data_IF_371079991502
#
_entry.id   IF_371079991502
#
_cell.length_a   1.000
_cell.length_b   1.000
_cell.length_c   1.000
_cell.angle_alpha   90.00
_cell.angle_beta   90.00
_cell.angle_gamma   90.00
#
_symmetry.space_group_name_H-M   'P 1'
#
loop_
_entity.id
_entity.type
_entity.pdbx_description
1 polymer ?
#
# COMPACT_ATOMS: atom_id res chain seq x y z
N UNK A 1 -14.87 -24.88 -18.62
CA UNK A 1 -13.30 -23.86 -18.95
C UNK A 1 -12.17 -25.11 -19.51
N UNK A 2 -12.29 -25.15 -20.91
CA UNK A 2 -11.01 -25.82 -21.31
C UNK A 2 -10.67 -25.31 -22.77
N UNK A 3 -10.39 -24.25 -22.10
CA UNK A 3 -9.45 -22.94 -22.70
C UNK A 3 -7.52 -23.89 -23.03
N UNK A 4 -7.47 -23.83 -24.39
CA UNK A 4 -6.34 -24.50 -25.34
C UNK A 4 -6.14 -23.58 -26.02
N UNK A 5 -4.89 -23.30 -25.64
CA UNK A 5 -3.89 -22.21 -26.40
C UNK A 5 -2.99 -22.49 -26.90
N UNK A 6 -2.47 -22.32 -27.74
CA UNK A 6 -0.94 -22.96 -28.18
C UNK A 6 -0.24 -21.66 -27.33
N UNK A 7 1.13 -22.32 -27.56
CA UNK A 7 2.51 -21.73 -27.33
C UNK A 7 2.85 -20.70 -28.31
N UNK A 8 2.75 -20.13 -29.04
CA UNK A 8 3.23 -19.14 -30.29
C UNK A 8 4.45 -18.29 -30.06
N UNK A 9 5.23 -18.43 -29.04
CA UNK A 9 6.12 -17.67 -28.43
C UNK A 9 7.35 -18.35 -28.52
N UNK A 10 8.22 -17.93 -28.68
CA UNK A 10 9.38 -18.91 -29.36
C UNK A 10 10.53 -18.49 -28.08
N UNK A 11 11.15 -17.07 -28.42
CA UNK A 11 11.71 -16.60 -27.22
C UNK A 11 10.91 -15.47 -26.22
N UNK A 12 11.91 -15.13 -25.47
CA UNK A 12 11.77 -13.92 -24.42
C UNK A 12 12.76 -13.43 -24.42
N UNK A 13 12.95 -11.90 -24.03
CA UNK A 13 14.12 -11.24 -23.12
C UNK A 13 14.01 -11.37 -21.66
N UNK A 14 14.99 -11.97 -21.17
CA UNK A 14 15.37 -12.34 -20.11
C UNK A 14 15.76 -10.62 -19.69
N UNK A 15 15.38 -10.51 -17.65
CA UNK A 15 15.47 -9.42 -17.11
C UNK A 15 16.71 -8.50 -17.40
N UNK A 16 18.00 -9.17 -18.14
CA UNK A 16 19.45 -8.60 -18.80
C UNK A 16 19.64 -8.43 -19.99
N UNK A 17 18.06 -8.76 -20.82
CA UNK A 17 18.30 -8.56 -22.20
C UNK A 17 18.58 -9.24 -22.82
N UNK A 18 19.29 -10.84 -22.55
CA UNK A 18 19.07 -12.09 -23.56
C UNK A 18 18.08 -12.91 -24.19
N UNK A 19 18.07 -13.37 -24.82
CA UNK A 19 17.11 -13.93 -25.66
C UNK A 19 17.22 -15.69 -24.83
N UNK A 20 16.30 -16.10 -24.11
CA UNK A 20 15.68 -17.24 -23.96
C UNK A 20 14.55 -18.29 -24.25
N UNK A 21 14.80 -19.60 -24.14
CA UNK A 21 13.30 -20.00 -24.96
C UNK A 21 12.47 -19.72 -23.82
N UNK A 22 11.09 -19.62 -23.97
CA UNK A 22 9.73 -19.32 -23.40
C UNK A 22 9.28 -20.86 -23.16
N UNK A 23 8.76 -21.12 -22.31
CA UNK A 23 7.82 -22.06 -21.36
C UNK A 23 6.88 -22.01 -20.51
N UNK A 24 5.81 -22.39 -21.54
CA UNK A 24 4.51 -22.30 -20.53
C UNK A 24 4.50 -22.81 -19.50
N UNK A 25 4.85 -24.09 -19.57
CA UNK A 25 4.96 -24.58 -17.79
C UNK A 25 5.93 -23.78 -17.05
N UNK A 26 6.43 -22.80 -17.00
CA UNK A 26 6.81 -22.05 -15.93
C UNK A 26 6.07 -20.99 -15.49
N UNK A 27 4.85 -20.16 -16.33
CA UNK A 27 4.07 -19.81 -15.92
C UNK A 27 2.96 -20.48 -14.81
N UNK A 28 2.37 -21.78 -15.62
CA UNK A 28 1.72 -22.24 -14.57
C UNK A 28 2.03 -22.92 -13.47
N UNK A 29 3.63 -23.58 -13.35
CA UNK A 29 4.26 -23.37 -11.54
C UNK A 29 4.11 -22.17 -10.89
N UNK A 30 4.27 -20.84 -11.54
CA UNK A 30 4.40 -19.57 -11.10
C UNK A 30 2.79 -19.25 -10.45
N UNK A 31 2.56 -19.32 -10.95
CA UNK A 31 0.50 -18.99 -10.60
C UNK A 31 0.35 -19.74 -9.55
N UNK A 32 0.37 -21.23 -10.05
CA UNK A 32 0.14 -22.58 -8.97
C UNK A 32 1.10 -22.48 -7.46
N UNK A 33 2.15 -22.11 -7.86
CA UNK A 33 3.01 -21.42 -6.60
C UNK A 33 2.57 -20.44 -5.27
N UNK A 34 1.67 -19.49 -6.14
CA UNK A 34 1.20 -18.15 -5.53
C UNK A 34 -0.10 -18.54 -5.44
N UNK A 35 -1.32 -19.39 -5.84
CA UNK A 35 -1.97 -19.79 -5.25
C UNK A 35 -2.20 -20.46 -4.40
N UNK A 36 -1.00 -21.33 -3.99
CA UNK A 36 -0.75 -22.43 -2.60
C UNK A 36 -0.49 -21.72 -1.21
N UNK A 37 0.35 -20.70 -2.05
CA UNK A 37 0.98 -19.50 -0.71
C UNK A 37 -0.09 -18.89 0.05
N UNK A 38 -1.38 -18.62 -0.81
CA UNK A 38 -2.71 -17.87 -0.24
C UNK A 38 -3.52 -18.96 0.46
N UNK A 39 -3.28 -20.29 0.87
CA UNK A 39 -4.30 -21.24 1.04
C UNK A 39 -4.98 -22.04 -0.07
N UNK A 40 -5.00 -21.84 -1.25
CA UNK A 40 -5.36 -22.01 -2.60
C UNK A 40 -6.25 -21.53 -3.30
N UNK A 41 -6.44 -21.82 -4.72
CA UNK A 41 -7.32 -20.67 -5.57
C UNK A 41 -8.63 -20.43 -4.95
N UNK A 42 -9.43 -21.03 -3.89
CA UNK A 42 -10.86 -20.98 -3.36
C UNK A 42 -10.59 -19.58 -2.12
N UNK A 43 -9.61 -19.13 -1.70
CA UNK A 43 -9.50 -18.30 -0.95
C UNK A 43 -9.91 -17.02 -1.53
N UNK A 44 -9.65 -16.87 -2.80
CA UNK A 44 -10.67 -15.63 -3.53
C UNK A 44 -11.48 -15.60 -4.71
N UNK A 45 -12.54 -17.44 -3.94
CA UNK A 45 -13.56 -17.18 -4.46
C UNK A 45 -14.95 -16.31 -3.76
N UNK A 46 -15.50 -16.18 -4.35
CA UNK A 46 -16.96 -15.19 -4.26
C UNK A 46 -17.92 -15.81 -4.57
N UNK A 47 -18.64 -15.88 -3.58
CA UNK A 47 -20.59 -16.28 -3.68
C UNK A 47 -20.63 -15.39 -5.15
N UNK A 48 -22.13 -15.57 -5.71
CA UNK A 48 -22.52 -14.67 -6.41
C UNK A 48 -21.48 -13.66 -7.21
N UNK A 49 -20.14 -13.69 -7.51
CA UNK A 49 -19.37 -12.99 -8.23
C UNK A 49 -18.57 -13.88 -9.04
N UNK A 50 -17.41 -14.60 -8.83
CA UNK A 50 -17.01 -15.39 -9.43
C UNK A 50 -16.58 -17.19 -8.93
N UNK A 51 -17.60 -17.49 -8.05
CA UNK A 51 -17.65 -18.75 -8.05
C UNK A 51 -18.07 -19.79 -9.38
N UNK A 52 -18.55 -19.10 -9.96
CA UNK A 52 -19.28 -20.43 -10.90
C UNK A 52 -17.85 -20.90 -12.26
N UNK A 53 -16.69 -19.33 -11.93
CA UNK A 53 -15.57 -20.22 -12.63
C UNK A 53 -14.89 -21.05 -12.15
N UNK A 54 -15.05 -21.75 -11.14
CA UNK A 54 -14.03 -22.05 -10.13
C UNK A 54 -14.82 -23.06 -9.61
N UNK A 55 -16.26 -23.39 -9.28
CA UNK A 55 -16.72 -24.44 -9.06
C UNK A 55 -16.11 -25.99 -9.18
N UNK A 56 -15.76 -26.75 -8.13
CA UNK A 56 -15.17 -27.95 -8.71
C UNK A 56 -14.60 -28.25 -9.31
N UNK A 57 -12.83 -27.51 -9.00
CA UNK A 57 -11.95 -27.40 -10.04
C UNK A 57 -11.04 -27.60 -8.93
N UNK A 58 -9.76 -28.16 -9.25
CA UNK A 58 -8.93 -28.68 -8.49
C UNK A 58 -8.19 -26.81 -9.06
N UNK A 59 -6.86 -26.46 -7.86
CA UNK A 59 -5.84 -26.02 -8.13
C UNK A 59 -4.85 -26.02 -9.42
N UNK A 60 -4.89 -26.99 -9.85
CA UNK A 60 -4.10 -27.26 -10.76
C UNK A 60 -4.57 -26.94 -12.12
N UNK A 61 -6.07 -27.56 -12.62
CA UNK A 61 -7.07 -27.00 -13.32
C UNK A 61 -7.23 -25.62 -13.48
N UNK A 62 -7.19 -24.80 -11.86
CA UNK A 62 -7.42 -23.36 -12.46
C UNK A 62 -6.32 -22.88 -12.80
N UNK A 63 -4.96 -23.32 -12.19
CA UNK A 63 -3.74 -22.78 -13.01
C UNK A 63 -3.52 -23.19 -14.34
N UNK A 64 -3.82 -24.26 -14.92
CA UNK A 64 -3.30 -24.23 -16.30
C UNK A 64 -4.70 -23.92 -17.36
N UNK A 65 -5.98 -23.08 -16.40
CA UNK A 65 -6.67 -22.50 -17.48
C UNK A 65 -5.91 -20.75 -17.54
N UNK A 66 -6.03 -20.31 -16.42
CA UNK A 66 -5.19 -19.18 -16.31
C UNK A 66 -4.02 -18.87 -17.21
N UNK A 67 -3.45 -19.58 -17.31
CA UNK A 67 -1.84 -20.16 -18.23
C UNK A 67 -1.99 -19.75 -19.56
N UNK A 68 -3.15 -20.84 -20.02
CA UNK A 68 -3.71 -20.74 -21.20
C UNK A 68 -4.63 -19.21 -21.33
N UNK A 69 -5.29 -18.74 -20.83
CA UNK A 69 -5.89 -17.19 -20.41
C UNK A 69 -4.33 -16.31 -20.83
N UNK A 70 -3.47 -16.22 -19.84
CA UNK A 70 -2.09 -15.29 -20.06
C UNK A 70 -1.45 -15.98 -21.73
N UNK A 71 -1.38 -16.87 -22.06
CA UNK A 71 -0.90 -17.28 -23.71
C UNK A 71 -1.57 -16.47 -24.76
N UNK A 72 -3.55 -16.89 -24.15
CA UNK A 72 -4.05 -16.16 -25.76
C UNK A 72 -3.78 -14.48 -25.57
N UNK A 73 -3.49 -14.02 -24.36
CA UNK A 73 -3.39 -12.46 -24.44
C UNK A 73 -1.81 -12.00 -25.14
N UNK A 74 -1.13 -12.69 -24.19
CA UNK A 74 0.43 -12.26 -25.16
C UNK A 74 0.64 -12.79 -26.82
N UNK A 75 -0.84 -14.00 -26.93
CA UNK A 75 -0.66 -14.29 -28.69
C UNK A 75 -1.14 -13.24 -29.46
N UNK A 76 -1.97 -12.29 -28.89
CA UNK A 76 -3.01 -11.26 -29.30
C UNK A 76 -1.80 -10.06 -30.01
N UNK A 77 -0.60 -9.85 -28.86
CA UNK A 77 0.55 -8.89 -29.69
C UNK A 77 1.25 -9.79 -30.89
N UNK A 78 0.69 -9.19 -32.35
CA UNK A 78 2.20 -9.87 -33.41
C UNK A 78 3.48 -9.80 -32.92
N UNK A 79 4.01 -8.43 -32.40
CA UNK A 79 5.21 -8.20 -32.30
C UNK A 79 6.19 -9.59 -31.21
N UNK A 80 5.46 -10.13 -30.52
CA UNK A 80 5.71 -10.98 -29.30
C UNK A 80 5.86 -12.43 -30.13
N UNK A 81 5.55 -12.43 -31.38
CA UNK A 81 4.94 -13.68 -32.24
C UNK A 81 6.28 -13.79 -32.89
N UNK A 82 6.85 -12.78 -32.94
CA UNK A 82 8.58 -12.56 -34.22
C UNK A 82 9.88 -13.21 -32.87
N UNK A 83 10.90 -14.02 -33.28
CA UNK A 83 11.74 -13.88 -32.57
C UNK A 83 12.91 -12.80 -32.79
N UNK A 84 12.73 -11.82 -33.43
CA UNK A 84 13.61 -10.57 -33.67
C UNK A 84 12.68 -9.31 -32.55
N UNK A 85 11.50 -9.57 -32.08
CA UNK A 85 10.97 -8.64 -31.15
C UNK A 85 10.47 -9.33 -30.16
N UNK A 86 10.93 -10.26 -29.43
CA UNK A 86 10.21 -11.00 -28.23
C UNK A 86 9.90 -10.47 -27.09
N UNK A 87 8.88 -10.81 -26.14
CA UNK A 87 8.28 -10.30 -25.00
C UNK A 87 9.06 -10.02 -24.34
N UNK A 88 9.29 -8.83 -23.38
CA UNK A 88 10.17 -8.88 -22.32
C UNK A 88 9.51 -9.62 -21.39
N UNK A 89 10.38 -10.05 -20.34
CA UNK A 89 10.03 -11.04 -19.03
C UNK A 89 8.75 -10.03 -18.22
N UNK A 90 9.47 -8.82 -17.80
CA UNK A 90 8.32 -8.45 -17.33
C UNK A 90 7.11 -7.80 -17.92
N UNK A 91 6.79 -7.67 -18.71
CA UNK A 91 5.49 -8.07 -19.86
C UNK A 91 5.22 -9.27 -19.48
N UNK A 92 5.79 -10.13 -19.70
CA UNK A 92 5.09 -11.91 -19.26
C UNK A 92 4.49 -11.29 -17.56
N UNK A 93 5.35 -11.13 -16.70
CA UNK A 93 4.45 -11.18 -15.85
C UNK A 93 3.57 -10.43 -15.16
N UNK A 94 3.50 -8.63 -16.14
CA UNK A 94 2.51 -7.97 -16.19
C UNK A 94 1.14 -8.74 -16.66
N UNK A 95 1.41 -9.32 -17.56
CA UNK A 95 0.01 -10.42 -18.30
C UNK A 95 -0.19 -11.63 -17.31
N UNK A 96 0.67 -11.69 -16.53
CA UNK A 96 0.04 -12.96 -15.12
C UNK A 96 -1.15 -12.33 -14.41
N UNK A 97 -0.51 -10.90 -13.87
CA UNK A 97 -0.93 -10.08 -12.70
C UNK A 97 -2.26 -9.64 -13.40
N UNK A 98 -2.71 -9.00 -14.52
CA UNK A 98 -3.65 -8.63 -15.41
C UNK A 98 -4.63 -9.78 -15.67
N UNK A 99 -3.90 -11.02 -16.13
CA UNK A 99 -4.91 -12.13 -16.36
C UNK A 99 -5.89 -12.48 -14.70
N UNK A 100 -4.68 -13.02 -13.50
CA UNK A 100 -5.28 -13.30 -12.54
C UNK A 100 -6.41 -12.17 -11.69
N UNK A 101 -5.81 -10.66 -11.80
CA UNK A 101 -6.94 -9.97 -11.76
C UNK A 101 -8.30 -9.69 -12.01
N UNK A 102 -8.11 -9.80 -13.76
CA UNK A 102 -9.58 -9.94 -14.47
C UNK A 102 -10.18 -11.35 -14.34
N UNK A 103 -9.80 -12.19 -13.88
CA UNK A 103 -10.59 -13.35 -12.69
C UNK A 103 -11.05 -13.37 -11.62
N UNK A 104 -10.69 -12.29 -10.87
CA UNK A 104 -10.94 -11.55 -9.62
C UNK A 104 -10.18 -12.09 -8.37
N UNK A 105 -8.82 -12.93 -9.15
CA UNK A 105 -8.08 -13.67 -8.08
C UNK A 105 -6.77 -12.84 -7.26
N UNK A 106 -7.56 -12.10 -6.52
CA UNK A 106 -6.86 -10.97 -6.24
C UNK A 106 -5.56 -11.34 -4.87
N UNK A 107 -5.58 -11.60 -3.99
CA UNK A 107 -4.70 -12.82 -3.27
C UNK A 107 -3.42 -13.53 -3.98
N UNK A 108 -4.35 -14.21 -5.02
CA UNK A 108 -2.95 -14.93 -5.70
C UNK A 108 -2.69 -13.94 -6.27
N UNK A 109 -2.76 -12.73 -7.13
CA UNK A 109 -2.25 -11.99 -7.81
C UNK A 109 -1.43 -11.08 -6.88
N UNK A 110 -1.89 -10.99 -6.02
CA UNK A 110 -1.37 -9.95 -5.02
C UNK A 110 0.19 -10.74 -4.48
N UNK A 111 -0.10 -12.00 -4.47
CA UNK A 111 1.57 -13.18 -3.75
C UNK A 111 2.22 -13.19 -5.22
N UNK A 112 1.76 -12.83 -6.38
CA UNK A 112 2.86 -13.33 -7.24
C UNK A 112 3.35 -12.26 -7.86
N UNK A 113 2.54 -10.83 -7.48
CA UNK A 113 3.08 -9.28 -7.96
C UNK A 113 4.20 -9.41 -7.46
N UNK A 114 3.93 -9.60 -5.62
CA UNK A 114 5.19 -9.42 -4.87
C UNK A 114 6.07 -10.19 -4.77
N UNK A 115 6.07 -10.99 -5.09
CA UNK A 115 7.39 -12.33 -5.50
C UNK A 115 8.16 -11.81 -6.35
N UNK A 116 7.46 -11.83 -7.69
CA UNK A 116 7.80 -11.23 -9.24
C UNK A 116 8.27 -10.08 -8.54
N UNK A 117 8.37 -9.22 -8.38
CA UNK A 117 8.64 -7.38 -7.75
C UNK A 117 9.78 -7.78 -7.26
N UNK A 118 9.96 -8.64 -6.15
CA UNK A 118 10.93 -8.66 -4.98
C UNK A 118 12.14 -9.12 -5.61
N UNK A 119 11.77 -10.25 -6.60
CA UNK A 119 13.09 -11.21 -7.85
C UNK A 119 13.09 -10.45 -8.75
N UNK A 120 12.69 -9.32 -8.86
CA UNK A 120 13.17 -7.91 -10.14
C UNK A 120 14.03 -7.14 -9.77
N UNK A 121 13.91 -7.00 -8.15
CA UNK A 121 14.71 -5.61 -7.76
C UNK A 121 16.29 -6.43 -7.18
N UNK A 122 16.26 -7.53 -6.58
CA UNK A 122 17.17 -8.35 -6.04
C UNK A 122 18.26 -8.27 -7.65
N UNK A 123 18.00 -9.04 -8.47
CA UNK A 123 18.71 -8.80 -9.64
C UNK A 123 19.07 -7.94 -10.24
N UNK A 124 18.24 -6.58 -10.66
CA UNK A 124 18.75 -5.26 -10.84
C UNK A 124 19.92 -4.48 -9.54
N UNK A 125 20.24 -5.20 -8.68
CA UNK A 125 21.30 -5.19 -7.72
C UNK A 125 20.68 -3.92 -6.74
N UNK A 126 19.09 -3.51 -6.91
CA UNK A 126 18.74 -2.59 -6.07
C UNK A 126 18.64 -3.02 -4.56
N UNK A 127 18.62 -4.61 -4.20
CA UNK A 127 18.61 -5.16 -2.93
C UNK A 127 19.16 -6.39 -2.16
N UNK A 128 19.74 -6.57 -1.48
CA UNK A 128 20.40 -7.83 -1.29
C UNK A 128 19.45 -9.40 -1.70
N UNK A 129 19.81 -9.62 -1.45
CA UNK A 129 18.65 -11.41 -1.20
C UNK A 129 18.06 -11.77 0.14
N UNK A 130 18.81 -11.57 0.50
CA UNK A 130 19.17 -11.29 2.48
C UNK A 130 18.10 -9.99 2.99
N UNK A 131 17.90 -9.16 2.22
CA UNK A 131 16.69 -8.24 2.27
C UNK A 131 15.19 -8.56 1.77
N UNK A 132 15.53 -9.24 0.88
CA UNK A 132 13.69 -9.67 -0.18
C UNK A 132 13.04 -10.08 1.29
N UNK A 133 11.93 -9.49 1.85
CA UNK A 133 10.98 -10.17 2.68
C UNK A 133 10.39 -11.79 2.07
N UNK A 134 10.35 -12.74 2.03
CA UNK A 134 9.55 -13.87 1.89
C UNK A 134 8.62 -13.85 1.99
N UNK A 135 7.77 -12.72 2.65
CA UNK A 135 6.50 -12.43 2.73
C UNK A 135 6.35 -10.82 3.02
N UNK A 136 4.78 -10.31 2.15
CA UNK A 136 4.59 -9.02 2.19
C UNK A 136 5.00 -8.04 3.66
N UNK A 137 4.34 -9.20 4.61
CA UNK A 137 4.20 -8.48 6.18
C UNK A 137 4.97 -9.19 6.85
N UNK A 138 6.26 -9.04 8.08
CA UNK A 138 6.94 -9.52 8.68
C UNK A 138 5.87 -10.04 9.66
N UNK A 139 5.71 -11.52 9.77
CA UNK A 139 4.26 -12.40 10.42
C UNK A 139 4.96 -12.27 11.78
N UNK A 140 6.38 -11.81 12.71
CA UNK A 140 6.23 -11.53 13.96
C UNK A 140 5.27 -10.15 14.29
N UNK A 141 5.39 -9.19 13.22
CA UNK A 141 4.65 -7.64 13.73
C UNK A 141 3.32 -8.09 13.28
N UNK A 142 3.17 -8.84 12.39
CA UNK A 142 1.55 -9.31 12.30
C UNK A 142 0.78 -9.72 13.57
N UNK A 143 1.68 -10.73 14.32
CA UNK A 143 1.41 -11.57 15.26
C UNK A 143 1.37 -10.86 16.69
N UNK A 144 2.58 -9.92 16.78
CA UNK A 144 2.11 -9.03 17.84
C UNK A 144 1.15 -8.28 17.94
N UNK A 145 0.31 -7.18 16.68
CA UNK A 145 -0.48 -7.05 16.58
C UNK A 145 -2.02 -7.66 16.84
N UNK A 146 -1.95 -9.00 15.91
CA UNK A 146 -3.11 -9.52 16.32
C UNK A 146 -3.07 -9.99 17.80
N UNK A 147 -2.01 -10.50 18.35
CA UNK A 147 -1.86 -11.00 20.04
C UNK A 147 -2.31 -9.54 21.01
N UNK A 148 -2.17 -8.79 20.72
CA UNK A 148 -2.96 -7.10 21.30
C UNK A 148 -4.54 -7.18 20.76
N UNK A 149 -4.74 -7.81 19.68
CA UNK A 149 -6.50 -7.57 19.30
C UNK A 149 -6.94 -8.65 20.07
N UNK A 150 -6.49 -9.91 20.16
CA UNK A 150 -7.44 -10.88 21.27
C UNK A 150 -7.34 -10.79 22.60
N UNK A 151 -6.23 -9.84 22.75
CA UNK A 151 -6.35 -9.72 24.80
C UNK A 151 -7.34 -8.42 25.11
N UNK A 152 -7.31 -7.54 23.79
CA UNK A 152 -8.90 -6.41 24.06
C UNK A 152 -9.67 -6.94 23.36
N UNK A 153 -10.12 -8.01 22.69
CA UNK A 153 -10.94 -9.15 22.24
C UNK A 153 -11.78 -8.04 21.23
N UNK A 154 -10.76 -7.79 20.15
CA UNK A 154 -10.78 -7.22 18.85
C UNK A 154 -10.37 -7.64 18.12
N UNK A 155 -10.55 -9.40 17.93
CA UNK A 155 -9.81 -9.48 16.52
C UNK A 155 -10.83 -10.30 15.82
N UNK A 156 -12.02 -10.04 16.39
CA UNK A 156 -13.63 -9.97 15.33
C UNK A 156 -14.37 -9.23 15.17
N UNK A 157 -15.39 -9.13 14.60
CA UNK A 157 -16.42 -8.41 14.25
C UNK A 157 -17.44 -8.25 15.50
N UNK A 158 -17.75 -9.34 15.60
CA UNK A 158 -18.78 -9.51 17.25
C UNK A 158 -17.76 -8.78 18.58
N UNK A 159 -16.60 -9.32 18.47
CA UNK A 159 -16.02 -8.50 19.67
C UNK A 159 -16.13 -6.95 20.12
N UNK A 160 -15.47 -6.62 18.21
CA UNK A 160 -15.72 -5.02 18.43
C UNK A 160 -17.39 -4.43 18.59
N UNK A 161 -18.34 -4.84 17.86
CA UNK A 161 -19.53 -4.70 18.49
C UNK A 161 -19.81 -4.90 20.03
N UNK A 162 -19.41 -5.72 20.85
CA UNK A 162 -19.43 -5.60 22.23
C UNK A 162 -19.20 -4.08 22.98
N UNK A 163 -18.21 -4.16 22.16
CA UNK A 163 -17.07 -2.75 23.49
C UNK A 163 -18.31 -1.51 23.02
N UNK A 164 -18.84 -1.16 21.67
CA UNK A 164 -19.69 -0.25 21.12
C UNK A 164 -21.17 -0.47 22.17
N UNK A 165 -21.79 -1.53 21.77
CA UNK A 165 -22.95 -2.34 22.33
C UNK A 165 -22.83 -1.86 23.98
N UNK A 166 -22.37 -2.07 24.77
CA UNK A 166 -21.83 -2.32 26.08
C UNK A 166 -21.10 -0.52 26.75
N UNK A 167 -20.97 0.59 25.49
CA UNK A 167 -20.91 1.81 26.43
C UNK A 167 -19.33 1.96 26.20
N UNK A 168 -18.26 0.99 26.16
CA UNK A 168 -17.12 1.21 26.34
C UNK A 168 -16.00 1.80 24.95
N UNK A 169 -16.34 1.93 24.56
CA UNK A 169 -15.69 2.25 23.33
C UNK A 169 -14.43 3.61 23.35
N UNK A 170 -15.11 4.47 24.83
CA UNK A 170 -13.92 5.35 24.75
C UNK A 170 -12.62 4.52 25.77
N UNK A 171 -12.77 3.58 26.37
CA UNK A 171 -12.12 2.79 27.10
C UNK A 171 -11.02 2.11 25.96
N UNK A 172 -12.23 1.63 24.64
CA UNK A 172 -11.33 1.59 23.66
C UNK A 172 -9.97 2.59 22.81
N UNK A 173 -10.47 3.21 22.89
CA UNK A 173 -9.90 4.42 22.30
C UNK A 173 -8.47 4.84 23.25
N UNK A 174 -8.63 4.78 24.32
CA UNK A 174 -7.87 5.24 25.23
C UNK A 174 -6.87 3.93 24.97
N UNK A 175 -6.90 3.03 25.41
CA UNK A 175 -6.36 1.74 25.19
C UNK A 175 -5.24 1.77 23.33
N UNK A 176 -6.15 1.97 22.50
CA UNK A 176 -5.61 1.86 21.29
C UNK A 176 -4.33 2.43 21.20
N UNK A 177 -4.11 4.40 21.82
CA UNK A 177 -3.91 5.67 21.63
C UNK A 177 -2.88 5.09 22.60
N UNK A 178 -2.85 4.79 23.43
CA UNK A 178 -1.53 4.67 24.55
C UNK A 178 -0.58 3.21 23.79
N UNK A 179 -1.50 2.07 23.20
CA UNK A 179 -0.58 1.01 22.48
C UNK A 179 0.17 1.63 21.33
N UNK A 180 -0.30 2.84 20.68
CA UNK A 180 0.46 3.60 19.42
C UNK A 180 1.40 4.01 20.02
N UNK A 181 0.99 5.16 21.09
CA UNK A 181 2.17 5.82 21.21
C UNK A 181 3.55 5.17 22.33
N UNK A 182 3.09 3.80 23.02
CA UNK A 182 4.18 2.83 23.10
C UNK A 182 5.28 2.76 21.99
N UNK A 183 4.56 2.42 20.95
CA UNK A 183 5.37 2.52 19.46
C UNK A 183 6.18 3.07 19.13
N UNK A 184 5.51 4.42 19.43
CA UNK A 184 6.45 5.81 18.77
C UNK A 184 7.78 6.04 19.27
N UNK A 185 7.22 5.90 21.01
CA UNK A 185 8.19 5.81 21.77
C UNK A 185 9.75 4.58 21.49
N UNK A 186 9.20 4.04 21.06
CA UNK A 186 10.14 2.60 20.94
C UNK A 186 11.01 2.97 19.80
N UNK A 187 9.91 3.46 18.61
CA UNK A 187 10.94 3.92 17.34
C UNK A 187 11.47 5.63 17.70
N UNK A 188 11.44 6.23 18.34
CA UNK A 188 12.09 7.28 19.13
C UNK A 188 13.50 7.09 19.95
N UNK A 189 13.25 6.26 20.69
CA UNK A 189 14.54 5.47 21.22
C UNK A 189 15.56 4.58 19.97
N UNK A 190 14.87 3.71 19.34
CA UNK A 190 15.59 3.45 18.40
C UNK A 190 16.68 4.44 17.13
N UNK A 191 15.72 5.55 17.05
CA UNK A 191 16.28 6.37 16.87
C UNK A 191 17.36 6.87 17.66
N UNK A 192 17.57 7.50 19.08
CA UNK A 192 18.14 8.36 19.46
C UNK A 192 19.49 7.15 19.83
N UNK A 193 19.36 5.82 19.84
CA UNK A 193 20.67 5.05 19.81
C UNK A 193 21.31 4.76 18.62
N UNK A 194 21.16 5.47 17.63
CA UNK A 194 22.22 5.67 16.70
C UNK A 194 22.85 7.06 16.35
N UNK A 195 24.44 7.45 16.11
CA UNK A 195 24.60 8.21 15.68
C UNK A 195 24.93 8.68 14.37
N UNK A 196 25.13 10.32 13.70
CA UNK A 196 25.15 10.26 12.51
C UNK A 196 24.11 10.08 11.82
N UNK A 197 22.86 10.12 11.96
CA UNK A 197 21.77 10.01 11.25
C UNK A 197 21.76 11.52 10.66
N UNK A 198 20.87 11.31 9.51
CA UNK A 198 20.98 12.68 8.36
C UNK A 198 19.92 12.86 8.01
N UNK A 199 19.04 11.92 7.73
CA UNK A 199 17.69 11.37 6.89
C UNK A 199 16.77 10.71 7.67
N UNK A 200 15.63 11.36 8.19
CA UNK A 200 14.74 10.60 9.03
C UNK A 200 13.49 10.07 7.51
N UNK A 201 12.74 8.86 7.73
CA UNK A 201 11.94 8.48 6.82
C UNK A 201 10.75 7.78 7.11
N UNK A 202 9.21 8.01 7.25
CA UNK A 202 8.16 7.10 7.59
C UNK A 202 7.74 7.19 6.56
N UNK A 203 7.50 5.89 6.19
CA UNK A 203 7.10 5.08 5.09
C UNK A 203 5.76 4.03 5.03
N UNK A 204 4.67 3.46 4.22
CA UNK A 204 4.12 2.87 4.73
C UNK A 204 2.45 3.34 3.51
N UNK A 205 1.51 2.48 3.61
CA UNK A 205 0.33 2.66 2.57
C UNK A 205 -0.15 4.00 2.52
N UNK A 206 -0.74 3.98 1.69
CA UNK A 206 -1.69 4.98 1.58
C UNK A 206 -2.65 5.15 2.72
N UNK A 207 -2.89 6.57 2.99
CA UNK A 207 -3.95 6.49 4.15
C UNK A 207 -3.60 5.58 5.56
N UNK A 208 -2.23 5.43 6.29
CA UNK A 208 -1.67 4.66 7.31
C UNK A 208 -1.93 5.67 8.16
N UNK A 209 -1.51 7.01 8.16
CA UNK A 209 -1.22 7.92 9.25
C UNK A 209 0.16 8.40 9.18
N UNK A 210 0.81 8.37 8.53
CA UNK A 210 2.60 8.68 8.13
C UNK A 210 2.89 10.05 8.94
N UNK A 211 1.89 10.98 7.80
CA UNK A 211 2.10 12.72 8.44
C UNK A 211 2.12 13.04 10.02
N UNK A 212 1.01 12.49 10.65
CA UNK A 212 0.74 12.72 12.07
C UNK A 212 2.05 12.08 12.64
N UNK A 213 2.43 10.22 12.09
CA UNK A 213 3.13 9.66 12.83
C UNK A 213 4.52 10.46 12.73
N UNK A 214 5.21 10.93 11.54
CA UNK A 214 6.45 11.64 11.56
C UNK A 214 6.49 12.50 12.63
N UNK A 215 5.37 13.25 12.64
CA UNK A 215 5.66 14.47 13.57
C UNK A 215 5.50 14.30 14.98
N UNK A 216 4.39 13.39 15.59
CA UNK A 216 5.01 13.02 17.04
C UNK A 216 6.21 12.16 17.61
N UNK A 217 6.58 11.08 16.27
CA UNK A 217 7.76 10.53 16.34
C UNK A 217 9.34 11.72 16.63
N UNK A 218 9.08 12.97 15.52
CA UNK A 218 9.78 13.97 15.49
C UNK A 218 9.92 14.73 16.96
N UNK A 219 8.45 15.15 17.16
CA UNK A 219 8.53 15.84 18.51
C UNK A 219 8.71 15.28 19.58
N UNK A 220 8.67 13.85 19.75
CA UNK A 220 9.63 13.18 21.26
C UNK A 220 10.73 13.33 20.95
N UNK A 221 11.44 13.29 19.63
CA UNK A 221 12.87 13.24 20.07
C UNK A 221 13.24 15.14 20.04
N UNK A 222 12.77 15.82 19.56
CA UNK A 222 13.08 17.23 19.77
C UNK A 222 13.06 17.43 21.27
N UNK A 223 12.04 17.08 22.19
CA UNK A 223 11.71 17.47 23.32
C UNK A 223 12.39 16.80 24.11
N UNK A 224 13.33 15.09 24.03
CA UNK A 224 14.21 14.88 24.44
C UNK A 224 15.46 15.27 24.49
N UNK A 225 15.82 15.78 23.14
CA UNK A 225 17.30 15.99 22.65
C UNK A 225 17.37 17.40 21.92
N UNK A 226 16.47 18.27 21.54
CA UNK A 226 16.80 19.47 20.98
C UNK A 226 17.24 18.82 19.45
N UNK A 227 17.09 17.80 19.35
CA UNK A 227 17.18 18.00 17.66
C UNK A 227 16.81 18.72 16.70
N UNK A 228 16.93 19.15 15.91
CA UNK A 228 15.97 19.77 15.00
C UNK A 228 15.70 18.75 13.81
N UNK A 229 14.86 19.17 12.82
CA UNK A 229 14.71 18.43 11.57
C UNK A 229 13.76 19.50 10.82
N UNK A 230 13.94 18.98 9.25
CA UNK A 230 13.62 20.27 8.48
C UNK A 230 13.13 19.05 7.14
N UNK A 231 11.33 18.88 6.66
CA UNK A 231 10.62 19.07 6.02
C UNK A 231 11.14 18.56 4.81
N UNK A 232 11.61 17.85 3.54
CA UNK A 232 11.28 17.58 2.58
C UNK A 232 10.11 16.79 1.67
N UNK A 233 8.91 17.35 1.46
CA UNK A 233 7.99 16.57 0.84
C UNK A 233 8.04 16.01 -0.83
N UNK A 234 8.13 14.85 -0.36
CA UNK A 234 8.67 14.38 -2.19
C UNK A 234 6.98 14.49 -3.22
N UNK A 235 5.99 14.82 -2.65
CA UNK A 235 5.08 15.18 -3.27
C UNK A 235 5.20 16.29 -4.46
N UNK A 236 5.93 17.37 -3.91
CA UNK A 236 6.29 18.38 -4.78
C UNK A 236 7.39 18.14 -5.81
N UNK A 237 7.77 16.76 -6.07
CA UNK A 237 8.35 16.45 -7.16
C UNK A 237 7.62 15.25 -8.19
N UNK A 238 6.34 15.62 -7.87
CA UNK A 238 5.44 14.89 -9.11
C UNK A 238 5.91 15.61 -10.23
N UNK A 239 5.56 14.30 -11.89
CA UNK A 239 5.72 15.27 -13.00
C UNK A 239 3.90 15.64 -13.26
N UNK A 240 4.12 16.97 -14.04
CA UNK A 240 2.66 17.41 -13.88
C UNK A 240 1.97 16.47 -14.95
N UNK A 241 0.87 16.40 -14.86
CA UNK A 241 -0.05 15.86 -15.76
C UNK A 241 0.00 15.68 -16.86
N UNK A 242 0.42 16.61 -17.97
CA UNK A 242 1.15 16.36 -19.21
C UNK A 242 2.49 15.70 -19.53
N UNK A 243 3.03 15.42 -18.62
CA UNK A 243 4.43 14.52 -18.45
C UNK A 243 4.29 13.46 -17.84
N UNK A 244 3.45 13.33 -17.11
CA UNK A 244 2.99 12.17 -16.33
C UNK A 244 2.94 10.95 -16.71
N UNK A 245 3.75 9.72 -16.63
CA UNK A 245 3.54 8.33 -17.63
C UNK A 245 2.06 8.12 -17.25
N UNK A 246 1.37 7.33 -18.57
CA UNK A 246 0.01 7.10 -18.45
C UNK A 246 0.98 5.44 -18.64
N UNK A 247 -0.63 4.41 -18.23
CA UNK A 247 -0.39 3.06 -18.68
C UNK A 247 -1.27 2.99 -19.60
N UNK A 248 -1.07 1.51 -20.27
CA UNK A 248 -2.16 0.74 -21.40
C UNK A 248 -3.62 1.72 -21.55
N UNK A 249 -4.09 1.85 -20.47
CA UNK A 249 -5.41 2.51 -20.37
C UNK A 249 -5.26 3.71 -20.66
N UNK A 250 -4.36 4.49 -20.95
CA UNK A 250 -4.27 6.21 -20.70
C UNK A 250 -4.29 6.60 -19.57
N UNK A 251 -5.03 5.88 -18.44
CA UNK A 251 -4.74 6.33 -16.72
C UNK A 251 -3.29 6.79 -16.40
N UNK A 252 -3.55 7.58 -15.22
CA UNK A 252 -2.33 7.93 -14.27
C UNK A 252 -1.86 7.54 -13.18
N UNK A 253 -0.73 6.73 -13.19
CA UNK A 253 -0.58 5.85 -11.86
C UNK A 253 0.48 6.92 -10.67
N UNK A 254 -0.07 7.46 -9.97
CA UNK A 254 0.46 8.60 -8.83
C UNK A 254 0.99 7.52 -7.96
N UNK A 255 0.79 6.42 -7.71
CA UNK A 255 0.94 5.52 -6.94
C UNK A 255 2.52 4.79 -6.47
N UNK A 256 3.15 4.75 -7.97
CA UNK A 256 4.60 4.31 -8.05
C UNK A 256 4.92 5.07 -8.21
N UNK A 257 6.52 4.77 -7.32
CA UNK A 257 8.04 5.88 -7.55
C UNK A 257 8.30 6.34 -8.91
N UNK A 258 7.70 5.96 -10.07
CA UNK A 258 8.06 6.62 -11.28
C UNK A 258 7.32 7.70 -11.62
N UNK A 259 6.32 7.80 -10.77
CA UNK A 259 5.52 9.34 -10.95
C UNK A 259 6.06 10.65 -10.22
N UNK A 260 7.56 10.29 -9.71
CA UNK A 260 8.59 10.73 -9.38
C UNK A 260 9.11 11.25 -9.85
N UNK A 261 9.82 12.87 -10.29
CA UNK A 261 11.07 13.02 -10.56
C UNK A 261 12.39 12.60 -9.99
N UNK A 262 12.39 11.38 -9.50
CA UNK A 262 13.50 10.91 -8.64
C UNK A 262 15.07 11.36 -9.17
N UNK A 263 15.75 11.73 -10.25
CA UNK A 263 16.75 12.22 -10.54
C UNK A 263 16.78 13.75 -9.75
N UNK A 264 15.94 14.34 -10.15
CA UNK A 264 16.33 15.67 -9.71
C UNK A 264 15.67 16.13 -8.23
N UNK A 265 15.02 14.96 -7.41
CA UNK A 265 14.61 14.72 -6.01
C UNK A 265 15.80 14.50 -5.40
N UNK A 266 16.35 13.48 -5.53
CA UNK A 266 18.04 12.87 -5.28
C UNK A 266 19.01 13.98 -5.57
N UNK A 267 19.23 14.48 -6.30
CA UNK A 267 20.30 15.91 -6.83
C UNK A 267 19.80 16.54 -5.37
N UNK A 268 18.52 17.13 -5.46
CA UNK A 268 18.41 18.11 -4.42
C UNK A 268 19.00 17.73 -2.60
N UNK A 269 18.04 16.11 -2.51
CA UNK A 269 18.66 15.74 -1.46
C UNK A 269 20.05 15.41 -0.95
N UNK A 270 20.92 15.60 -2.13
CA UNK A 270 22.06 15.66 -2.31
C UNK A 270 22.90 17.20 -2.02
N UNK A 271 22.30 17.98 -2.68
CA UNK A 271 22.78 19.34 -2.30
C UNK A 271 22.55 19.79 -0.48
N UNK A 272 20.95 19.49 -0.95
CA UNK A 272 20.69 19.40 1.14
C UNK A 272 21.78 19.00 1.68
N UNK A 273 21.67 17.65 2.13
CA UNK A 273 23.06 17.46 3.16
C UNK A 273 24.42 17.94 2.94
N UNK A 274 24.52 18.53 1.91
CA UNK A 274 26.03 19.34 1.57
C UNK A 274 25.73 20.71 2.25
N UNK A 275 24.59 21.20 2.55
CA UNK A 275 24.24 22.46 3.63
C UNK A 275 24.10 23.46 2.22
N UNK A 276 23.53 23.23 0.83
CA UNK A 276 23.57 23.81 -0.20
C UNK A 276 21.83 24.31 -0.10
N UNK A 277 21.45 25.48 -0.69
CA UNK A 277 20.33 25.90 -0.88
C UNK A 277 19.80 25.61 -2.19
N UNK A 278 18.55 24.61 -2.33
CA UNK A 278 17.94 23.80 -3.30
C UNK A 278 17.08 25.00 -4.10
N UNK A 279 15.92 24.60 -5.07
CA UNK A 279 15.13 25.82 -5.45
C UNK A 279 14.01 24.36 -5.66
N UNK A 280 13.26 24.32 -4.40
CA UNK A 280 12.04 22.90 -4.24
C UNK A 280 10.38 23.12 -4.85
N UNK A 281 10.49 22.63 -5.98
CA UNK A 281 9.36 22.59 -6.85
C UNK A 281 8.05 23.20 -5.89
N UNK A 282 6.98 23.21 -6.37
CA UNK A 282 6.16 23.40 -5.25
C UNK A 282 5.01 22.73 -6.16
N UNK A 283 4.08 21.75 -5.87
CA UNK A 283 3.05 20.95 -6.74
C UNK A 283 1.66 21.49 -6.30
N UNK A 284 0.83 21.52 -6.99
CA UNK A 284 -0.61 21.98 -6.85
C UNK A 284 -1.20 20.97 -7.41
N UNK A 285 -1.52 19.90 -6.19
CA UNK A 285 -2.58 19.09 -6.55
C UNK A 285 -3.77 19.03 -7.06
N UNK A 286 -4.65 19.93 -7.24
CA UNK A 286 -5.92 20.97 -7.36
C UNK A 286 -5.55 20.94 -9.41
N UNK A 287 -4.64 21.44 -9.88
CA UNK A 287 -4.42 21.55 -11.14
C UNK A 287 -3.50 20.29 -11.98
N UNK A 288 -2.76 19.90 -10.80
CA UNK A 288 -1.73 18.37 -11.25
C UNK A 288 -0.42 18.92 -11.66
N UNK A 289 -0.44 20.37 -11.52
CA UNK A 289 1.03 20.87 -11.84
C UNK A 289 1.96 21.06 -10.94
N UNK A 290 3.03 21.96 -11.66
CA UNK A 290 4.35 22.66 -10.62
C UNK A 290 3.82 24.29 -10.66
N UNK A 291 3.40 24.90 -9.84
CA UNK A 291 3.41 26.21 -9.85
C UNK A 291 4.57 27.43 -9.36
N UNK A 292 5.53 26.95 -9.09
CA UNK A 292 6.76 27.68 -8.79
C UNK A 292 7.97 26.56 -8.10
N UNK A 293 9.01 27.17 -7.22
CA UNK A 293 9.52 26.82 -6.57
C UNK A 293 10.02 27.75 -5.52
N UNK A 294 10.26 27.11 -4.01
CA UNK A 294 10.63 27.59 -3.20
C UNK A 294 12.09 27.45 -2.67
N UNK A 295 13.19 28.04 -1.62
CA UNK A 295 14.01 27.67 -1.76
C UNK A 295 14.37 27.34 -0.16
N UNK A 296 15.05 25.86 0.03
CA UNK A 296 15.29 25.40 0.97
C UNK A 296 16.33 24.86 1.12
N UNK A 297 16.77 25.01 2.13
CA UNK A 297 18.40 24.63 2.78
C UNK A 297 18.43 23.95 4.18
N UNK A 298 19.33 22.96 3.97
CA UNK A 298 19.30 22.38 5.31
C UNK A 298 20.77 22.22 6.54
N UNK A 299 20.25 23.25 7.76
CA UNK A 299 21.58 23.49 8.33
C UNK A 299 22.24 22.40 9.03
N UNK A 300 23.53 22.45 9.66
CA UNK A 300 24.44 21.32 10.21
C UNK A 300 23.62 20.50 11.59
N UNK A 301 22.95 21.50 12.23
CA UNK A 301 22.17 20.94 13.27
C UNK A 301 21.04 20.26 12.88
N UNK A 302 20.34 19.99 11.77
CA UNK A 302 19.10 19.38 11.67
C UNK A 302 19.22 18.10 10.90
N UNK A 303 17.75 17.27 10.86
CA UNK A 303 18.21 15.94 10.29
C UNK A 303 16.76 16.25 9.43
N UNK A 304 17.43 16.07 7.96
CA UNK A 304 16.66 15.63 6.46
C UNK A 304 15.12 14.73 6.84
N UNK A 305 13.81 15.11 7.30
CA UNK A 305 12.52 14.12 6.96
C UNK A 305 12.41 14.15 5.72
N UNK A 306 12.45 12.71 5.14
CA UNK A 306 11.84 13.02 3.73
C UNK A 306 9.91 12.35 3.84
N UNK A 307 9.28 13.20 3.71
CA UNK A 307 7.55 12.85 3.75
C UNK A 307 7.71 12.27 2.48
N UNK A 308 7.49 11.43 1.99
CA UNK A 308 7.34 10.22 0.93
C UNK A 308 6.68 8.74 1.31
N UNK A 309 5.71 8.48 0.22
CA UNK A 309 4.55 7.15 0.05
C UNK A 309 6.31 5.87 0.14
N UNK A 310 6.99 6.58 -0.69
CA UNK A 310 8.50 5.10 -1.44
C UNK A 310 9.77 5.02 -0.61
N UNK A 311 9.83 5.87 1.06
CA UNK A 311 10.83 6.01 1.99
C UNK A 311 11.91 4.73 1.56
N UNK A 312 11.56 3.56 1.56
CA UNK A 312 12.29 2.13 0.95
C UNK A 312 13.04 2.11 -0.20
N UNK A 313 12.24 2.62 -0.99
CA UNK A 313 12.86 3.00 -2.33
C UNK A 313 13.88 3.26 -2.72
N UNK A 314 15.23 2.16 -2.81
CA UNK A 314 16.26 2.93 -2.97
C UNK A 314 16.97 3.69 -4.07
N UNK A 315 16.11 3.82 -4.98
CA UNK A 315 16.43 5.11 -5.86
C UNK A 315 16.25 6.03 -5.33
N UNK A 316 15.27 6.66 -4.63
CA UNK A 316 15.15 8.24 -3.86
C UNK A 316 16.42 8.87 -3.14
N UNK A 317 17.66 7.57 -2.69
CA UNK A 317 18.32 7.62 -1.92
C UNK A 317 19.63 6.80 -2.39
N UNK A 318 19.66 6.52 -3.15
CA UNK A 318 21.25 5.95 -4.06
C UNK A 318 22.49 6.65 -3.63
N UNK A 319 23.09 5.75 -3.10
CA UNK A 319 24.96 6.43 -3.07
C UNK A 319 25.02 7.37 -1.86
N UNK A 320 23.80 7.47 -0.60
CA UNK A 320 23.75 7.88 0.35
C UNK A 320 24.09 7.03 1.09
N UNK A 321 24.80 6.68 1.96
CA UNK A 321 25.34 5.60 3.24
C UNK A 321 23.85 5.42 3.92
N UNK A 322 23.59 4.03 3.88
CA UNK A 322 22.51 3.18 5.04
C UNK A 322 22.60 3.92 6.40
N UNK A 323 23.62 4.28 7.20
CA UNK A 323 24.06 4.34 8.31
C UNK A 323 23.83 5.80 8.86
N UNK A 324 23.31 6.54 7.48
CA UNK A 324 22.74 7.98 7.43
C UNK A 324 21.55 7.99 7.69
N UNK A 325 20.44 7.08 7.76
CA UNK A 325 19.32 6.57 7.40
C UNK A 325 18.64 6.04 8.48
N UNK A 326 17.66 6.85 8.84
CA UNK A 326 16.61 5.99 9.65
C UNK A 326 15.33 6.06 9.29
N UNK A 327 14.65 4.55 8.98
CA UNK A 327 13.55 4.40 8.19
C UNK A 327 12.36 3.54 8.95
N UNK A 328 11.39 4.54 9.41
CA UNK A 328 10.50 3.60 9.83
C UNK A 328 9.32 3.67 9.00
N UNK A 329 8.80 1.79 9.28
CA UNK A 329 7.49 1.52 8.27
C UNK A 329 6.49 1.39 8.98
N UNK A 330 5.08 2.36 8.47
CA UNK A 330 3.79 2.38 9.14
C UNK A 330 3.13 1.34 8.16
N UNK A 331 2.38 0.43 8.96
CA UNK A 331 1.44 -0.32 8.42
C UNK A 331 -0.03 0.18 9.37
N UNK A 332 -1.19 -0.63 8.57
CA UNK A 332 -1.63 -0.75 9.67
C UNK A 332 -2.89 -2.12 9.50
N UNK A 333 -1.98 -3.45 10.50
CA UNK A 333 -2.38 -4.66 10.68
C UNK A 333 -2.96 -4.80 12.10
N UNK A 334 -4.29 -4.40 12.02
CA UNK A 334 -5.33 -4.70 12.53
C UNK A 334 -6.53 -6.07 12.01
N UNK A 335 -6.04 -7.04 12.56
CA UNK A 335 -6.28 -8.35 12.03
C UNK A 335 -7.70 -8.43 12.14
N UNK A 336 -8.96 -8.59 11.87
CA UNK A 336 -9.99 -8.56 12.20
C UNK A 336 -10.65 -9.62 11.37
N UNK A 337 -11.35 -10.67 12.39
CA UNK A 337 -12.31 -11.63 11.36
C UNK A 337 -13.53 -11.44 11.69
N UNK A 338 -14.26 -11.41 10.62
CA UNK A 338 -15.59 -11.07 10.31
C UNK A 338 -16.52 -12.18 10.66
N UNK A 339 -17.71 -11.19 11.30
CA UNK A 339 -18.06 -11.99 12.39
C UNK A 339 -18.37 -12.39 13.51
N UNK A 340 -18.44 -14.09 14.15
CA UNK A 340 -17.51 -13.93 15.22
C UNK A 340 -16.29 -14.72 15.51
N UNK A 341 -15.44 -15.14 13.98
CA UNK A 341 -14.64 -15.73 13.60
C UNK A 341 -15.22 -16.72 13.15
N UNK A 342 -16.48 -17.61 13.11
CA UNK A 342 -16.45 -18.43 12.41
C UNK A 342 -16.32 -18.84 10.74
N UNK A 343 -16.47 -18.28 10.73
CA UNK A 343 -16.31 -18.01 8.86
C UNK A 343 -14.67 -18.31 8.28
N UNK A 344 -13.75 -17.67 9.40
CA UNK A 344 -12.22 -17.67 9.21
C UNK A 344 -11.73 -16.75 8.32
N UNK A 345 -12.94 -16.12 7.65
CA UNK A 345 -12.51 -14.56 6.34
C UNK A 345 -11.86 -13.87 7.20
N UNK A 346 -10.67 -13.44 7.28
CA UNK A 346 -10.23 -11.79 7.33
C UNK A 346 -10.52 -10.86 6.92
N UNK A 347 -10.99 -9.73 7.83
CA UNK A 347 -10.53 -8.32 7.11
C UNK A 347 -9.44 -8.04 6.66
N UNK A 348 -9.52 -7.08 5.21
CA UNK A 348 -8.43 -7.21 4.55
C UNK A 348 -7.42 -5.62 5.20
N UNK A 349 -6.73 -5.18 5.81
CA UNK A 349 -5.89 -4.19 6.18
C UNK A 349 -6.05 -3.07 5.21
N UNK A 350 -5.92 -3.36 3.85
CA UNK A 350 -6.17 -2.56 2.76
C UNK A 350 -7.17 -2.07 2.35
N UNK A 351 -8.51 -2.68 3.08
CA UNK A 351 -10.01 -2.11 2.84
C UNK A 351 -9.84 -1.07 4.02
N UNK A 352 -9.50 -1.07 5.53
CA UNK A 352 -9.06 -0.05 6.32
C UNK A 352 -9.05 1.38 5.55
N UNK A 353 -7.84 0.70 4.97
CA UNK A 353 -6.79 2.17 4.05
C UNK A 353 -7.86 2.92 3.24
N UNK A 354 -8.64 2.05 2.62
CA UNK A 354 -9.41 2.32 1.74
C UNK A 354 -10.17 3.33 1.84
N UNK A 355 -11.12 2.93 2.65
CA UNK A 355 -12.08 3.46 4.02
C UNK A 355 -11.66 4.92 4.39
N UNK A 356 -10.41 5.15 4.84
CA UNK A 356 -9.60 6.56 5.11
C UNK A 356 -8.99 7.02 3.89
N UNK A 357 -8.87 6.23 3.07
CA UNK A 357 -8.88 7.04 1.81
C UNK A 357 -9.82 8.03 1.19
N UNK A 358 -11.12 7.26 0.94
CA UNK A 358 -12.22 8.18 0.72
C UNK A 358 -12.85 8.90 1.66
N UNK A 359 -12.73 8.89 2.51
CA UNK A 359 -12.86 10.04 3.63
C UNK A 359 -12.21 11.30 3.91
N UNK A 360 -10.84 11.19 3.32
CA UNK A 360 -9.80 12.41 3.30
C UNK A 360 -10.16 12.86 1.62
N UNK A 361 -10.31 11.92 1.23
CA UNK A 361 -10.43 12.46 -0.49
C UNK A 361 -11.74 13.23 -0.96
N UNK A 362 -12.74 12.48 -0.70
CA UNK A 362 -13.89 13.47 -0.81
C UNK A 362 -14.10 14.94 -0.12
N UNK A 363 -13.61 14.93 1.49
CA UNK A 363 -13.64 16.46 1.86
C UNK A 363 -12.49 17.24 1.67
N UNK A 364 -11.45 16.75 1.43
CA UNK A 364 -10.20 18.15 1.02
C UNK A 364 -9.58 17.68 -0.63
N UNK A 365 -9.96 16.89 -1.48
CA UNK A 365 -9.43 17.05 -2.67
C UNK A 365 -11.02 16.37 -3.71
N UNK A 366 -12.06 16.44 -3.00
CA UNK A 366 -13.47 16.52 -4.05
C UNK A 366 -13.14 15.84 -5.13
N UNK A 367 -12.88 14.30 -4.41
CA UNK A 367 -12.72 13.16 -5.43
C UNK A 367 -14.11 12.40 -5.30
N UNK A 368 -14.75 11.44 -5.79
CA UNK A 368 -15.81 10.43 -6.12
C UNK A 368 -14.92 9.32 -5.43
N UNK A 369 -15.93 8.90 -4.54
CA UNK A 369 -15.79 7.21 -3.72
C UNK A 369 -16.11 6.60 -4.74
N UNK A 370 -16.37 6.17 -5.89
CA UNK A 370 -16.17 5.35 -7.06
C UNK A 370 -15.40 5.74 -7.50
N UNK A 371 -14.58 6.66 -8.03
CA UNK A 371 -13.37 6.67 -8.35
C UNK A 371 -12.17 6.26 -7.31
N UNK A 372 -12.29 6.65 -6.31
CA UNK A 372 -11.48 5.77 -5.25
C UNK A 372 -11.63 4.26 -5.66
N UNK A 373 -12.19 3.79 -5.37
CA UNK A 373 -12.83 2.38 -5.66
C UNK A 373 -11.95 1.62 -6.65
N UNK A 374 -11.60 2.64 -8.07
CA UNK A 374 -11.83 1.74 -9.20
C UNK A 374 -10.43 2.05 -9.09
N UNK A 375 -9.77 2.89 -8.40
CA UNK A 375 -8.18 3.55 -8.61
C UNK A 375 -7.38 2.62 -7.24
N UNK A 376 -8.06 1.88 -7.01
CA UNK A 376 -7.53 1.18 -5.51
C UNK A 376 -6.62 0.25 -5.92
N UNK A 377 -6.39 -0.28 -7.12
CA UNK A 377 -5.81 -1.42 -7.45
C UNK A 377 -3.83 -0.77 -7.63
N UNK A 378 -4.10 0.61 -8.34
CA UNK A 378 -2.60 1.34 -8.67
C UNK A 378 -2.32 1.62 -6.91
N UNK A 379 -2.55 1.67 -5.61
CA UNK A 379 -2.49 1.66 -4.66
C UNK A 379 -1.59 0.32 -4.30
N UNK A 380 -2.83 -0.79 -4.55
CA UNK A 380 -1.85 -1.61 -4.01
C UNK A 380 -0.61 -2.16 -4.88
N UNK A 381 -1.11 -2.01 -6.48
CA UNK A 381 0.39 -2.24 -7.66
C UNK A 381 1.90 -1.46 -7.08
N UNK A 382 1.53 -0.32 -6.00
CA UNK A 382 2.95 0.51 -5.64
C UNK A 382 3.47 0.57 -4.38
N UNK A 383 2.37 -1.02 -3.45
CA UNK A 383 2.53 -1.07 -2.40
C UNK A 383 3.66 -2.52 -2.70
N UNK A 384 2.92 -3.48 -3.29
CA UNK A 384 4.00 -4.65 -3.72
C UNK A 384 4.84 -4.69 -4.82
N UNK A 385 5.05 -2.92 -5.40
CA UNK A 385 6.18 -3.34 -6.29
C UNK A 385 6.99 -2.27 -5.48
N UNK A 386 6.64 -1.25 -5.02
CA UNK A 386 7.57 -0.22 -4.55
C UNK A 386 8.33 0.15 -3.70
N UNK A 387 7.42 -0.55 -2.61
CA UNK A 387 7.39 -0.35 -1.08
C UNK A 387 7.73 -1.23 -0.42
N UNK A 388 7.39 -3.09 -0.51
CA UNK A 388 6.77 -3.85 0.42
C UNK A 388 7.96 -5.00 0.35
N UNK A 389 8.60 -5.07 -1.15
CA UNK A 389 9.80 -5.97 -1.44
C UNK A 389 11.08 -5.51 -0.75
N UNK A 390 11.04 -4.31 -0.24
CA UNK A 390 12.32 -3.38 0.70
C UNK A 390 11.97 -3.62 2.24
N UNK A 391 11.05 -4.10 2.65
CA UNK A 391 10.19 -3.51 4.14
C UNK A 391 11.77 -4.07 5.33
N UNK A 392 12.54 -4.99 4.63
CA UNK A 392 13.67 -5.46 5.74
C UNK A 392 14.55 -4.72 5.79
N UNK A 393 14.78 -3.28 5.11
CA UNK A 393 15.64 -2.17 4.92
C UNK A 393 15.07 -1.02 6.33
N UNK A 394 13.76 -1.23 6.78
CA UNK A 394 13.34 -0.68 7.69
C UNK A 394 14.08 -0.71 8.84
N UNK A 395 14.01 0.37 10.13
CA UNK A 395 14.82 0.32 11.00
C UNK A 395 13.96 0.31 12.63
N UNK A 396 12.62 0.95 12.29
CA UNK A 396 11.82 0.72 12.77
C UNK A 396 10.12 -0.07 12.25
N UNK A 397 9.40 0.24 13.06
CA UNK A 397 7.96 -0.27 12.77
C UNK A 397 7.10 0.19 13.58
N UNK A 398 5.96 1.10 12.91
CA UNK A 398 4.84 1.01 13.53
C UNK A 398 3.37 0.47 13.23
N UNK A 399 2.29 0.19 14.11
CA UNK A 399 1.45 -0.23 13.46
C UNK A 399 0.03 0.96 13.85
N UNK A 400 -0.02 1.73 12.53
CA UNK A 400 -1.07 2.57 12.51
C UNK A 400 -2.39 2.59 12.48
N UNK A 401 -2.95 1.08 12.73
CA UNK A 401 -4.27 0.57 12.87
C UNK A 401 -4.69 0.46 14.27
N UNK A 402 -6.13 1.43 13.89
CA UNK A 402 -6.50 1.13 15.40
C UNK A 402 -8.13 0.56 15.87
N UNK A 403 -7.76 0.22 17.17
CA UNK A 403 -9.22 -1.14 17.02
C UNK A 403 -10.17 -0.66 16.82
N UNK A 404 -10.51 0.48 17.07
CA UNK A 404 -11.34 1.51 17.07
C UNK A 404 -11.99 1.86 15.46
N UNK A 405 -11.04 1.31 14.61
CA UNK A 405 -11.09 2.07 13.09
C UNK A 405 -12.85 1.85 12.39
N UNK A 406 -12.95 0.74 12.88
CA UNK A 406 -14.24 -0.14 11.50
C UNK A 406 -15.45 0.93 12.12
N UNK A 407 -15.96 1.02 14.08
CA UNK A 407 -17.03 1.71 14.37
C UNK A 407 -17.19 3.40 13.81
N UNK A 408 -15.84 3.85 13.54
CA UNK A 408 -15.48 5.09 13.55
C UNK A 408 -15.96 5.33 11.98
N UNK A 409 -15.38 4.57 11.11
CA UNK A 409 -15.06 4.49 9.64
C UNK A 409 -16.79 4.00 9.17
N UNK A 410 -17.06 2.73 9.72
CA UNK A 410 -18.95 2.88 9.81
C UNK A 410 -20.05 4.04 9.70
N UNK A 411 -19.39 4.97 10.84
CA UNK A 411 -20.36 6.11 10.89
C UNK A 411 -20.27 7.08 10.24
N UNK A 412 -18.97 7.69 9.36
CA UNK A 412 -18.78 8.01 8.37
C UNK A 412 -19.82 7.85 6.76
N UNK A 413 -19.20 6.72 6.47
CA UNK A 413 -18.83 6.04 5.14
C UNK A 413 -20.38 4.69 5.08
N UNK A 414 -20.97 4.48 6.27
CA UNK A 414 -22.00 3.64 5.68
C UNK A 414 -23.17 4.28 4.84
N UNK A 415 -23.85 5.90 4.95
CA UNK A 415 -24.56 6.25 4.25
C UNK A 415 -24.04 7.14 3.01
N UNK A 416 -22.90 6.78 2.47
CA UNK A 416 -21.98 7.53 0.76
C UNK A 416 -21.12 6.34 0.44
N UNK A 417 -20.84 5.09 1.05
CA UNK A 417 -20.58 3.55 0.05
C UNK A 417 -21.06 3.22 -0.66
N UNK A 418 -20.79 2.96 -1.80
CA UNK A 418 -21.77 2.90 -2.92
C UNK A 418 -22.06 1.35 -2.61
N UNK A 419 -23.50 0.67 -3.44
CA UNK A 419 -24.12 -0.18 -3.25
C UNK A 419 -23.55 -0.69 -5.10
N UNK A 420 -23.67 -2.13 -5.16
CA UNK A 420 -23.34 -2.49 -6.16
C UNK A 420 -24.02 -2.21 -7.61
N UNK A 421 -25.35 -1.94 -7.23
CA UNK A 421 -26.11 -1.72 -8.66
C UNK A 421 -25.48 0.47 -8.72
N UNK A 422 -25.06 1.18 -8.31
CA UNK A 422 -24.62 2.29 -7.82
C UNK A 422 -23.11 2.29 -8.78
N UNK A 423 -22.25 1.05 -8.70
CA UNK A 423 -21.21 1.01 -9.69
C UNK A 423 -21.38 1.53 -11.36
N UNK A 424 -20.44 2.79 -11.48
CA UNK A 424 -20.51 2.44 -13.09
C UNK A 424 -20.46 1.12 -13.97
N UNK A 425 -21.68 0.93 -15.49
CA UNK A 425 -21.23 -0.02 -16.22
C UNK A 425 -19.72 -0.21 -16.59
N UNK A 426 -18.61 -1.21 -16.62
CA UNK A 426 -17.89 -1.24 -16.97
C UNK A 426 -16.53 -1.23 -15.83
N UNK A 427 -17.27 -1.06 -14.87
CA UNK A 427 -15.82 -0.97 -13.89
C UNK A 427 -15.25 -2.11 -13.54
N UNK A 428 -14.16 -2.52 -13.34
CA UNK A 428 -13.47 -3.60 -13.22
C UNK A 428 -13.99 -4.57 -11.88
N UNK A 429 -13.46 -5.91 -12.38
CA UNK A 429 -13.95 -6.74 -11.38
C UNK A 429 -13.30 -6.57 -9.82
N UNK A 430 -11.96 -6.12 -9.86
CA UNK A 430 -11.82 -5.86 -8.80
C UNK A 430 -12.15 -4.72 -8.09
N UNK A 431 -12.84 -3.89 -8.32
CA UNK A 431 -13.30 -2.70 -7.98
C UNK A 431 -15.00 -3.13 -7.23
N UNK A 432 -15.41 -4.34 -7.77
CA UNK A 432 -16.60 -4.34 -7.58
C UNK A 432 -16.30 -5.75 -6.59
N UNK A 433 -15.83 -6.10 -6.67
CA UNK A 433 -15.34 -7.27 -5.31
C UNK A 433 -15.14 -6.42 -4.24
N UNK A 434 -13.96 -5.37 -4.07
CA UNK A 434 -13.67 -4.38 -3.12
C UNK A 434 -15.19 -3.88 -2.91
N UNK A 435 -16.29 -3.38 -3.30
CA UNK A 435 -17.41 -2.67 -3.03
C UNK A 435 -18.48 -4.01 -2.76
N UNK A 436 -17.84 -4.96 -2.79
CA UNK A 436 -19.10 -6.10 -2.13
C UNK A 436 -18.74 -6.38 -0.50
N UNK A 437 -17.09 -6.15 -0.52
CA UNK A 437 -16.32 -6.33 0.90
C UNK A 437 -16.66 -5.77 1.60
N UNK A 438 -16.53 -4.18 1.53
CA UNK A 438 -16.72 -2.87 1.67
C UNK A 438 -18.39 -2.52 2.39
N UNK A 439 -19.12 -3.10 2.13
CA UNK A 439 -20.65 -3.29 2.28
C UNK A 439 -20.91 -4.32 3.40
N UNK A 440 -20.15 -5.68 3.15
CA UNK A 440 -20.54 -6.41 3.96
C UNK A 440 -19.60 -6.21 5.21
N UNK A 441 -18.59 -5.83 5.00
CA UNK A 441 -18.20 -5.37 6.26
C UNK A 441 -18.86 -4.19 7.19
N UNK A 442 -19.30 -2.98 6.19
CA UNK A 442 -19.95 -1.80 6.93
C UNK A 442 -21.26 -2.07 7.42
N UNK A 443 -22.02 -2.73 7.27
CA UNK A 443 -23.40 -3.64 7.50
C UNK A 443 -22.80 -4.43 8.36
N UNK A 444 -22.02 -4.99 9.33
CA UNK A 444 -22.06 -6.27 10.15
C UNK A 444 -21.15 -5.38 11.17
N UNK A 445 -20.78 -3.97 11.32
CA UNK A 445 -20.26 -3.28 12.23
C UNK A 445 -21.70 -2.45 13.13
N UNK A 446 -21.61 -2.32 14.39
CA UNK A 446 -22.99 -2.05 15.23
C UNK A 446 -22.27 -0.30 15.09
N UNK A 447 -23.60 0.34 14.62
CA UNK A 447 -23.37 2.11 14.06
C UNK A 447 -23.32 2.69 15.36
N UNK A 448 -22.90 3.51 15.42
CA UNK A 448 -22.43 4.54 16.67
C UNK A 448 -23.63 5.40 17.17
N UNK A 449 -24.08 5.49 18.23
CA UNK A 449 -24.75 6.20 18.58
C UNK A 449 -24.65 7.60 18.98
N UNK A 450 -23.28 7.90 19.46
CA UNK A 450 -22.96 9.44 19.53
C UNK A 450 -21.77 9.46 18.63
N UNK A 451 -21.61 10.90 18.10
CA UNK A 451 -20.49 11.52 17.44
C UNK A 451 -19.27 11.19 17.80
N UNK A 452 -18.33 10.77 16.88
CA UNK A 452 -17.34 10.12 16.91
C UNK A 452 -16.22 11.35 17.13
N UNK A 453 -16.54 12.15 17.17
CA UNK A 453 -15.61 14.17 16.81
C UNK A 453 -15.65 14.46 18.84
N UNK A 454 -16.72 13.80 19.41
CA UNK A 454 -16.49 13.99 20.76
C UNK A 454 -15.92 12.55 21.72
N UNK A 455 -15.40 11.55 21.18
CA UNK A 455 -14.36 10.53 21.80
C UNK A 455 -13.17 10.70 21.56
N UNK A 456 -13.07 10.74 19.93
CA UNK A 456 -11.49 11.04 19.74
C UNK A 456 -10.18 11.92 20.06
N UNK A 457 -9.32 11.70 20.44
CA UNK A 457 -8.63 13.57 21.18
C UNK A 457 -8.34 13.71 19.55
N UNK A 458 -7.95 15.20 19.73
CA UNK A 458 -7.91 15.99 18.22
C UNK A 458 -6.49 15.78 17.97
N UNK A 459 -5.32 15.21 18.56
CA UNK A 459 -3.49 14.51 18.15
C UNK A 459 -3.81 12.86 17.69
N UNK A 460 -5.16 12.72 17.78
CA UNK A 460 -4.86 11.08 17.27
C UNK A 460 -4.92 11.05 15.48
N UNK A 461 -4.03 9.82 14.94
CA UNK A 461 -3.63 10.04 13.65
C UNK A 461 -4.53 9.95 12.41
N UNK A 462 -5.72 8.94 13.34
CA UNK A 462 -7.39 9.45 12.60
C UNK A 462 -7.61 10.08 12.11
N UNK A 463 -7.48 11.45 12.75
CA UNK A 463 -8.38 12.69 12.61
C UNK A 463 -7.83 12.99 11.45
N UNK A 464 -6.83 12.41 10.55
CA UNK A 464 -6.08 13.08 9.50
C UNK A 464 -7.55 12.33 8.35
N UNK A 465 -8.30 11.58 8.60
CA UNK A 465 -8.82 11.45 7.47
C UNK A 465 -10.29 11.63 7.71
N UNK A 466 -10.82 11.44 9.03
CA UNK A 466 -12.51 11.79 9.65
C UNK A 466 -12.56 13.45 9.88
N UNK A 467 -11.29 14.13 10.06
CA UNK A 467 -11.43 15.87 10.12
C UNK A 467 -11.07 16.16 11.89
N UNK A 468 -10.76 17.66 12.01
CA UNK A 468 -10.72 17.80 13.63
C UNK A 468 -9.51 17.58 14.17
N UNK A 469 -8.28 17.09 13.27
CA UNK A 469 -7.13 17.21 13.85
C UNK A 469 -6.50 18.43 14.22
N UNK A 470 -6.27 18.37 15.40
CA UNK A 470 -5.80 19.56 16.35
C UNK A 470 -4.13 20.18 16.02
N UNK A 471 -3.06 19.05 15.06
CA UNK A 471 -2.33 18.94 15.08
C UNK A 471 -2.00 19.98 13.94
N UNK A 472 -0.85 20.91 14.36
CA UNK A 472 0.19 22.03 13.20
C UNK A 472 1.02 20.96 12.51
N UNK A 473 0.38 20.88 11.47
CA UNK A 473 1.08 20.08 11.12
C UNK A 473 2.24 21.03 9.38
N UNK A 474 3.05 21.68 9.58
CA UNK A 474 3.74 22.52 8.83
C UNK A 474 3.80 22.77 7.25
N UNK A 475 2.90 21.55 6.50
CA UNK A 475 3.13 21.72 4.96
C UNK A 475 1.38 20.98 4.62
N UNK A 476 0.72 20.83 5.62
CA UNK A 476 -0.61 20.90 5.54
C UNK A 476 -1.40 22.09 5.63
N UNK A 477 -1.31 23.10 4.41
CA UNK A 477 -2.17 24.45 4.42
C UNK A 477 -2.66 24.71 3.52
#
# INVERSE_FOLDING_TARGET
MKLKTDNRILLIDDKVGNRVPFRMEKIQNAILKAGRKVGGFQADVHDGINAWLFLGKSDEDIAEFLTHDVMGRLNANPQYLTPNTPAPLDEIHRMVIVTLRFWGLRGVADEYQFYSSGRLWVRRGAMRESDFSQVPYPEQLVEEAAAWNRRMRTDTVAGINEWVATGKLPELIGASIDEYGRQLHDAADKFLSRKGIRIFMVTGPSSSGKTTTTHKITQLIQERTGQKFAVFSADNYFYSVDQHPTDQSGDRDYERARAYEIPLMRNHIYDLLEGKVVDTPIFDFKSGRRSGTEPMQLTSDQVLIIDCLHGLFPYITAGIPDEKKFKVFLFNANRVLEDDGSSGRAIPFTLVNMFRRMLRDTKHRNKDIRSILGHWHYVRDGELTDMLPFLRTANAFVNGGLAFDLPILQHYLAGQFPRADQLPEGMSLDACLRCAEGNRVLDSITPLTSDPESLIPGDCHVREFIGGLMLAIPHQT
#
